data_IF_097057351058
#
_entry.id   IF_097057351058
#
_cell.length_a   1.000
_cell.length_b   1.000
_cell.length_c   1.000
_cell.angle_alpha   90.00
_cell.angle_beta   90.00
_cell.angle_gamma   90.00
#
_symmetry.space_group_name_H-M   'P 1'
#
loop_
_entity.id
_entity.type
_entity.pdbx_description
1 polymer ?
#
# COMPACT_ATOMS: atom_id res chain seq x y z
N UNK A 1 -20.00 -6.28 2.38
CA UNK A 1 -19.21 -5.33 2.76
C UNK A 1 -18.98 -4.90 0.54
N UNK A 2 -18.87 -5.40 -0.04
CA UNK A 2 -18.78 -4.87 -1.42
C UNK A 2 -19.80 -3.38 -1.81
N UNK A 3 -21.34 -4.09 -1.44
CA UNK A 3 -22.25 -3.02 -2.09
C UNK A 3 -21.92 -1.87 -1.28
N UNK A 4 -21.57 -1.36 0.19
CA UNK A 4 -21.23 -0.45 0.35
C UNK A 4 -20.68 0.19 -0.16
N UNK A 5 -19.40 -0.23 -0.25
CA UNK A 5 -18.40 0.12 -0.62
C UNK A 5 -18.36 0.76 -1.81
N UNK A 6 -19.66 0.17 -3.41
CA UNK A 6 -19.67 0.51 -4.51
C UNK A 6 -20.93 2.06 -4.15
N UNK A 7 -21.45 2.05 -2.86
CA UNK A 7 -22.19 3.21 -2.83
C UNK A 7 -21.54 4.33 -2.36
N UNK A 8 -20.29 4.00 -1.62
CA UNK A 8 -19.50 5.38 -0.96
C UNK A 8 -19.09 5.55 0.28
N UNK A 9 -19.62 4.24 1.01
CA UNK A 9 -19.40 4.56 2.33
C UNK A 9 -18.33 3.36 2.84
N UNK A 10 -16.81 3.63 2.60
CA UNK A 10 -16.31 2.52 3.04
C UNK A 10 -16.14 2.26 4.77
N UNK A 11 -15.93 2.73 5.41
CA UNK A 11 -16.10 2.61 6.78
C UNK A 11 -17.33 1.37 7.11
N UNK A 12 -18.76 1.58 6.84
CA UNK A 12 -19.50 0.68 6.73
C UNK A 12 -18.97 -0.43 6.26
N UNK A 13 -18.64 0.10 4.49
CA UNK A 13 -17.70 -1.66 4.48
C UNK A 13 -16.62 -2.41 5.44
N UNK A 14 -15.91 -1.54 5.84
CA UNK A 14 -15.03 -2.23 6.63
C UNK A 14 -15.28 -2.46 8.12
N UNK A 15 -16.46 -2.30 7.99
CA UNK A 15 -16.87 -2.80 9.68
C UNK A 15 -17.53 -4.43 9.38
N UNK A 16 -18.66 -4.53 8.32
CA UNK A 16 -18.32 -5.54 7.67
C UNK A 16 -17.53 -6.87 7.49
N UNK A 17 -16.60 -6.15 6.79
CA UNK A 17 -15.29 -7.18 7.07
C UNK A 17 -14.68 -7.55 8.03
N UNK A 18 -14.77 -6.56 8.98
CA UNK A 18 -14.15 -7.21 10.04
C UNK A 18 -15.02 -8.21 11.14
N UNK A 19 -16.39 -7.94 10.63
CA UNK A 19 -17.42 -9.29 11.01
C UNK A 19 -17.47 -10.65 10.48
N UNK A 20 -16.86 -10.33 9.19
CA UNK A 20 -16.46 -12.07 8.68
C UNK A 20 -15.30 -12.37 9.18
N UNK A 21 -14.10 -11.65 9.29
CA UNK A 21 -13.15 -11.62 9.91
C UNK A 21 -13.23 -12.36 11.63
N UNK A 22 -13.86 -11.69 12.15
CA UNK A 22 -14.40 -11.93 13.56
C UNK A 22 -14.84 -13.69 13.56
N UNK A 23 -16.02 -14.22 12.41
CA UNK A 23 -16.65 -15.07 12.56
C UNK A 23 -15.56 -16.26 11.96
N UNK A 24 -14.57 -16.27 10.77
CA UNK A 24 -13.78 -17.01 10.18
C UNK A 24 -12.28 -16.77 10.90
N UNK A 25 -11.94 -16.20 11.54
CA UNK A 25 -10.66 -15.95 12.25
C UNK A 25 -9.21 -16.29 10.86
N UNK A 26 -9.30 -16.04 9.73
CA UNK A 26 -8.27 -16.38 8.80
C UNK A 26 -7.63 -15.09 8.65
N UNK A 27 -6.33 -15.57 8.19
CA UNK A 27 -5.39 -14.41 8.39
C UNK A 27 -5.57 -13.62 6.83
N UNK A 28 -6.48 -14.07 6.08
CA UNK A 28 -7.20 -13.16 5.16
C UNK A 28 -8.22 -12.31 5.26
N UNK A 29 -8.87 -12.86 6.24
CA UNK A 29 -9.82 -12.41 6.09
C UNK A 29 -9.54 -10.49 7.30
N UNK A 30 -8.84 -10.99 8.12
CA UNK A 30 -7.90 -9.94 8.38
C UNK A 30 -7.58 -8.50 7.77
N UNK A 31 -6.57 -9.67 7.06
CA UNK A 31 -6.11 -8.28 5.97
C UNK A 31 -6.69 -7.72 5.03
N UNK A 32 -7.84 -8.30 4.72
CA UNK A 32 -8.99 -7.36 3.71
C UNK A 32 -9.76 -6.41 5.06
N UNK A 33 -9.97 -6.70 6.00
CA UNK A 33 -10.80 -5.82 7.00
C UNK A 33 -9.75 -4.93 7.23
N UNK A 34 -8.19 -5.02 7.69
CA UNK A 34 -7.33 -4.09 7.63
C UNK A 34 -7.56 -3.20 6.19
N UNK A 35 -7.21 -3.50 4.65
CA UNK A 35 -7.55 -2.59 3.78
C UNK A 35 -8.69 -1.93 3.84
N UNK A 36 -9.80 -2.80 4.08
CA UNK A 36 -11.07 -1.64 4.28
C UNK A 36 -10.59 -0.50 5.01
N UNK A 37 -10.37 -0.84 6.27
CA UNK A 37 -9.68 0.20 7.50
C UNK A 37 -9.04 1.49 6.75
N UNK A 38 -8.11 1.05 6.15
CA UNK A 38 -7.56 1.75 5.45
C UNK A 38 -7.63 3.06 4.47
N UNK A 39 -8.48 2.09 3.25
CA UNK A 39 -9.47 2.76 2.68
C UNK A 39 -10.43 3.55 3.27
N UNK A 40 -11.09 3.49 4.73
CA UNK A 40 -11.85 4.19 4.98
C UNK A 40 -11.00 5.83 5.56
N UNK A 41 -9.61 5.49 6.43
CA UNK A 41 -9.00 6.38 6.24
C UNK A 41 -8.64 7.68 5.37
N UNK A 42 -8.31 7.25 4.22
CA UNK A 42 -8.04 7.83 2.67
C UNK A 42 -8.71 8.50 2.40
N UNK A 43 -10.45 8.00 2.75
CA UNK A 43 -11.86 8.93 2.00
C UNK A 43 -12.72 9.50 2.98
N UNK A 44 -12.25 9.34 4.17
CA UNK A 44 -13.14 10.06 5.11
C UNK A 44 -12.35 11.53 5.64
N UNK A 45 -13.22 12.62 5.30
CA UNK A 45 -12.79 14.34 5.84
C UNK A 45 -13.52 14.06 7.45
N UNK A 46 -13.70 13.09 7.83
CA UNK A 46 -14.36 13.48 9.91
C UNK A 46 -13.13 13.06 10.61
N UNK A 47 -12.30 13.35 10.68
CA UNK A 47 -11.94 12.71 11.88
C UNK A 47 -11.53 12.03 12.62
N UNK A 48 -13.04 11.88 13.46
CA UNK A 48 -13.20 11.14 14.44
C UNK A 48 -13.83 9.71 13.80
N UNK A 49 -14.26 9.95 12.41
CA UNK A 49 -14.27 8.16 11.73
C UNK A 49 -12.69 8.28 10.95
N UNK A 50 -11.57 8.88 10.97
CA UNK A 50 -10.62 8.47 10.26
C UNK A 50 -9.72 8.23 11.36
N UNK A 51 -9.82 8.63 12.52
CA UNK A 51 -9.21 8.05 13.96
C UNK A 51 -9.70 6.84 14.35
N UNK A 52 -10.95 6.47 14.33
CA UNK A 52 -11.99 5.05 14.56
C UNK A 52 -11.20 4.39 13.59
N UNK A 53 -11.11 4.33 11.93
CA UNK A 53 -10.63 3.73 10.86
C UNK A 53 -9.33 2.85 10.87
N UNK A 54 -8.77 4.75 11.37
CA UNK A 54 -6.98 3.93 11.71
C UNK A 54 -7.10 2.97 12.77
N UNK A 55 -7.19 3.42 13.69
CA UNK A 55 -6.92 2.04 15.02
C UNK A 55 -7.60 0.95 14.23
N UNK A 56 -8.45 0.43 14.03
CA UNK A 56 -9.36 -0.24 13.32
C UNK A 56 -7.74 -1.07 12.34
N UNK A 57 -8.05 -0.50 11.24
CA UNK A 57 -7.06 -1.11 9.75
C UNK A 57 -5.65 -1.99 10.95
N UNK A 58 -5.19 -0.50 11.95
CA UNK A 58 -4.04 -1.46 12.59
C UNK A 58 -4.34 -2.11 13.50
N UNK A 59 -5.37 -2.77 14.29
CA UNK A 59 -5.66 -3.89 15.36
C UNK A 59 -6.04 -5.28 14.01
N UNK A 60 -6.69 -4.72 12.77
CA UNK A 60 -6.98 -5.77 11.63
C UNK A 60 -5.66 -6.87 11.00
N UNK A 61 -4.45 -5.84 10.73
CA UNK A 61 -3.26 -5.97 10.69
C UNK A 61 -2.84 -6.67 11.85
N UNK A 62 -2.46 -6.65 12.82
CA UNK A 62 -2.47 -7.22 13.85
C UNK A 62 -2.48 -8.76 14.04
N UNK A 63 -3.75 -8.40 13.91
CA UNK A 63 -4.27 -9.99 13.88
C UNK A 63 -4.30 -10.87 12.33
N UNK A 64 -4.20 -10.50 11.32
CA UNK A 64 -3.63 -10.99 10.24
C UNK A 64 -2.47 -11.79 10.50
N UNK A 65 -1.57 -10.87 11.26
CA UNK A 65 0.32 -11.17 10.96
C UNK A 65 0.51 -12.26 12.81
N UNK A 66 -0.91 -12.72 12.90
CA UNK A 66 -0.40 -13.02 14.46
C UNK A 66 -1.02 -14.54 14.25
N UNK A 67 -1.68 -14.83 12.95
CA UNK A 67 -2.26 -15.72 12.23
C UNK A 67 -1.32 -16.17 10.88
N UNK A 68 -0.74 -15.41 10.44
CA UNK A 68 0.04 -15.74 9.02
C UNK A 68 1.07 -14.83 9.12
N UNK A 69 2.52 -14.75 9.70
CA UNK A 69 3.43 -14.13 10.33
C UNK A 69 4.36 -13.78 9.29
N UNK A 70 4.71 -14.89 8.30
CA UNK A 70 5.06 -15.11 7.08
C UNK A 70 4.92 -14.17 5.76
N UNK A 71 3.79 -14.03 6.06
CA UNK A 71 2.94 -12.79 5.02
C UNK A 71 3.42 -11.20 5.19
N UNK A 72 4.19 -11.24 4.19
CA UNK A 72 4.72 -10.07 4.05
C UNK A 72 3.96 -8.93 3.68
N UNK A 73 2.82 -9.18 2.83
CA UNK A 73 1.76 -8.00 2.46
C UNK A 73 1.08 -7.20 3.69
N UNK A 74 0.97 -7.95 4.71
CA UNK A 74 0.15 -7.37 5.53
C UNK A 74 1.56 -6.52 6.93
N UNK A 75 2.75 -7.29 7.19
CA UNK A 75 3.42 -5.72 7.47
C UNK A 75 3.85 -4.45 6.05
N UNK A 76 3.55 -4.89 5.04
CA UNK A 76 3.58 -3.48 4.59
C UNK A 76 2.68 -3.05 4.27
N UNK A 77 1.17 -3.22 4.50
CA UNK A 77 -0.20 -2.87 4.21
C UNK A 77 -0.07 -1.79 5.80
N UNK A 78 0.01 -2.36 6.74
CA UNK A 78 0.41 -1.60 8.26
C UNK A 78 1.54 -0.62 8.15
N UNK A 79 2.38 -1.03 7.36
CA UNK A 79 3.44 0.75 7.37
C UNK A 79 2.61 1.43 6.31
N UNK A 80 2.14 1.21 5.46
CA UNK A 80 1.30 2.44 4.64
C UNK A 80 0.30 2.89 5.44
N UNK A 81 -0.52 1.91 6.19
CA UNK A 81 -1.34 2.72 7.17
C UNK A 81 -0.78 3.73 8.33
N UNK A 82 0.53 3.60 8.73
CA UNK A 82 1.47 4.46 9.26
C UNK A 82 1.60 5.89 8.82
N UNK A 83 1.78 5.64 7.58
CA UNK A 83 2.67 7.01 6.66
C UNK A 83 1.33 7.44 6.86
N UNK A 84 -0.11 7.35 7.00
CA UNK A 84 -1.73 8.10 6.80
C UNK A 84 -1.73 9.17 7.74
N UNK A 85 -0.96 8.82 9.22
CA UNK A 85 -0.92 8.96 9.98
C UNK A 85 -0.28 10.77 10.16
N UNK A 86 -1.21 11.51 10.10
CA UNK A 86 -0.54 12.99 10.40
C UNK A 86 0.67 13.50 10.96
N UNK A 87 0.42 12.66 12.32
CA UNK A 87 1.38 13.60 13.86
C UNK A 87 2.84 12.30 13.07
N UNK A 88 2.79 11.14 12.63
CA UNK A 88 3.81 10.09 12.56
C UNK A 88 3.65 9.67 11.36
N UNK A 89 4.13 9.97 10.19
CA UNK A 89 4.16 9.69 9.57
C UNK A 89 5.53 8.90 9.01
N UNK A 90 6.51 9.21 9.01
CA UNK A 90 7.77 8.91 9.16
C UNK A 90 7.65 7.45 9.80
N UNK A 91 6.85 7.02 10.85
CA UNK A 91 6.84 5.97 11.22
C UNK A 91 6.83 4.61 10.01
N UNK A 92 5.69 4.70 9.38
CA UNK A 92 5.73 4.05 8.11
C UNK A 92 6.54 3.48 7.44
N UNK A 93 7.20 5.23 6.90
CA UNK A 93 8.51 4.75 6.10
C UNK A 93 9.91 4.04 6.71
N UNK A 94 10.35 4.46 8.20
CA UNK A 94 11.20 3.38 8.80
C UNK A 94 10.64 2.32 8.62
N UNK A 95 9.24 1.37 9.14
CA UNK A 95 8.98 0.27 9.28
C UNK A 95 9.08 -0.69 7.58
N UNK A 96 8.62 0.42 6.35
CA UNK A 96 9.54 0.12 4.76
C UNK A 96 10.83 -0.41 5.16
N UNK A 97 11.62 0.55 5.54
CA UNK A 97 13.15 0.30 5.40
C UNK A 97 13.32 -1.04 6.06
N UNK A 98 13.22 -1.35 7.27
CA UNK A 98 13.15 -2.43 7.84
C UNK A 98 12.98 -3.61 7.56
N UNK A 99 11.57 -3.36 6.49
CA UNK A 99 11.24 -4.69 5.99
C UNK A 99 12.10 -4.93 4.43
N UNK A 100 12.55 -3.84 4.04
CA UNK A 100 13.75 -3.81 2.93
C UNK A 100 15.06 -4.58 3.62
N UNK A 101 15.77 -4.14 4.47
CA UNK A 101 16.71 -4.43 5.28
C UNK A 101 16.61 -6.09 5.76
N UNK A 102 15.10 -6.22 6.14
CA UNK A 102 14.94 -8.17 6.31
C UNK A 102 14.67 -9.01 5.59
N UNK A 103 14.25 -8.53 4.13
CA UNK A 103 13.88 -9.35 2.72
C UNK A 103 14.85 -8.78 1.69
N UNK A 104 15.64 -8.75 1.99
CA UNK A 104 16.63 -8.01 0.81
C UNK A 104 16.22 -8.51 -0.74
N UNK A 105 15.77 -9.61 -0.69
CA UNK A 105 14.95 -9.89 -2.49
C UNK A 105 13.85 -9.97 -2.66
N UNK A 106 13.21 -9.65 -1.99
CA UNK A 106 11.70 -9.54 -2.16
C UNK A 106 11.31 -7.95 -2.39
N UNK A 107 10.94 -7.55 -3.68
CA UNK A 107 10.75 -6.28 -3.88
C UNK A 107 9.83 -5.27 -3.83
N UNK A 108 8.66 -6.06 -3.24
CA UNK A 108 7.74 -5.50 -2.79
C UNK A 108 7.65 -4.37 -1.84
N UNK A 109 8.40 -4.12 -0.52
CA UNK A 109 9.14 -3.07 0.29
C UNK A 109 9.79 -1.86 -0.63
N UNK A 110 10.63 -2.56 -1.73
CA UNK A 110 11.06 -1.08 -2.54
C UNK A 110 9.89 -0.71 -3.63
N UNK A 111 8.95 -1.01 -4.00
CA UNK A 111 8.17 -0.66 -4.98
C UNK A 111 7.29 -0.08 -4.16
N UNK A 112 6.79 -0.35 -2.60
CA UNK A 112 6.11 0.91 -2.29
C UNK A 112 6.62 1.87 -1.16
N UNK A 113 8.15 1.74 -0.83
CA UNK A 113 8.53 2.92 -0.97
C UNK A 113 8.79 4.01 -2.62
N UNK A 114 9.31 3.29 -3.43
CA UNK A 114 8.88 4.06 -4.54
C UNK A 114 7.76 4.66 -5.33
N UNK A 115 6.87 4.30 -4.72
CA UNK A 115 5.27 5.00 -4.99
C UNK A 115 4.90 5.86 -3.98
N UNK A 116 5.39 6.04 -2.54
CA UNK A 116 5.53 6.95 -1.65
C UNK A 116 6.45 7.91 -2.25
N UNK A 117 7.51 7.89 -2.44
CA UNK A 117 8.59 8.81 -3.15
C UNK A 117 8.02 9.40 -4.46
N UNK A 118 7.36 8.85 -5.34
CA UNK A 118 6.83 9.24 -6.74
C UNK A 118 5.40 10.05 -6.19
N UNK A 119 4.31 9.57 -5.05
CA UNK A 119 3.00 10.47 -4.55
C UNK A 119 3.74 11.90 -3.74
N UNK A 120 5.37 11.79 -3.53
CA UNK A 120 5.57 13.45 -2.92
C UNK A 120 6.63 13.69 -3.85
N UNK A 121 6.45 13.49 -5.11
CA UNK A 121 7.48 14.20 -6.09
C UNK A 121 8.56 13.79 -5.74
N UNK A 122 9.50 12.94 -5.13
CA UNK A 122 10.65 12.72 -4.92
C UNK A 122 11.27 12.01 -6.54
N UNK A 123 11.45 12.25 -7.14
CA UNK A 123 11.52 11.50 -8.71
C UNK A 123 12.58 10.61 -8.58
N UNK A 124 13.74 11.25 -8.37
CA UNK A 124 15.00 10.59 -8.38
C UNK A 124 15.00 9.50 -7.26
N UNK A 125 14.21 9.63 -5.99
CA UNK A 125 14.74 8.47 -5.19
C UNK A 125 13.34 7.29 -5.75
N UNK A 126 12.27 7.85 -6.28
CA UNK A 126 11.31 6.61 -7.10
C UNK A 126 12.27 6.33 -7.48
N UNK A 127 12.65 6.94 -8.60
CA UNK A 127 13.59 6.35 -9.70
C UNK A 127 14.50 5.13 -9.50
N UNK A 128 15.37 5.44 -8.37
CA UNK A 128 16.26 4.27 -7.85
C UNK A 128 15.46 2.95 -6.84
N UNK A 129 15.00 3.45 -6.39
CA UNK A 129 13.75 2.28 -5.51
C UNK A 129 13.20 1.53 -6.86
N UNK A 130 12.61 2.27 -7.60
CA UNK A 130 11.91 1.30 -8.91
C UNK A 130 12.97 0.72 -10.05
N UNK A 131 14.18 1.30 -10.06
CA UNK A 131 15.24 0.33 -10.62
C UNK A 131 16.18 -1.00 -9.67
N UNK A 132 15.97 -0.62 -8.59
CA UNK A 132 16.27 -1.79 -7.58
C UNK A 132 15.28 -2.60 -7.21
N UNK A 133 14.28 -2.94 -7.07
CA UNK A 133 12.92 -3.64 -7.83
C UNK A 133 12.98 -4.37 -9.09
N UNK A 134 13.19 -3.48 -9.92
CA UNK A 134 13.58 -4.48 -11.39
C UNK A 134 14.78 -5.23 -11.62
N UNK A 135 15.31 -4.37 -10.59
CA UNK A 135 16.65 -5.41 -10.99
C UNK A 135 16.44 -7.29 -10.09
N UNK A 136 15.84 -7.01 -9.24
CA UNK A 136 15.26 -8.02 -8.06
C UNK A 136 14.28 -9.01 -9.26
N UNK A 137 13.36 -8.64 -9.89
CA UNK A 137 12.67 -8.92 -10.69
C UNK A 137 12.16 -7.96 -11.65
N UNK A 138 13.20 -8.49 -12.98
CA UNK A 138 13.13 -7.36 -14.27
C UNK A 138 11.49 -7.47 -15.03
N UNK A 139 10.67 -8.77 -14.53
CA UNK A 139 8.74 -8.60 -15.18
C UNK A 139 8.08 -7.96 -13.79
N UNK A 140 8.05 -7.74 -12.91
CA UNK A 140 7.28 -7.13 -12.33
C UNK A 140 6.37 -5.83 -12.75
N UNK A 141 5.35 -6.20 -13.22
CA UNK A 141 4.65 -5.49 -13.98
C UNK A 141 4.29 -3.84 -13.12
N UNK A 142 3.90 -3.77 -12.18
CA UNK A 142 3.69 -2.86 -10.96
C UNK A 142 4.69 -1.88 -10.94
N UNK A 143 5.92 -2.26 -10.75
CA UNK A 143 7.43 -1.33 -11.08
C UNK A 143 7.89 -0.90 -12.60
N UNK A 144 7.62 -1.96 -13.53
CA UNK A 144 7.65 -1.19 -14.51
C UNK A 144 6.77 -0.05 -15.03
N UNK A 145 5.51 -0.08 -14.61
CA UNK A 145 4.00 1.02 -14.50
C UNK A 145 4.54 1.77 -13.81
N UNK A 146 5.02 2.54 -12.52
CA UNK A 146 5.16 3.50 -11.63
C UNK A 146 6.77 4.01 -12.15
N UNK A 147 7.47 2.82 -12.85
CA UNK A 147 9.22 3.87 -13.59
C UNK A 147 8.60 4.30 -15.07
N UNK A 148 7.77 3.86 -15.70
CA UNK A 148 6.97 4.67 -16.73
C UNK A 148 6.42 6.12 -16.29
N UNK A 149 5.65 6.15 -15.10
CA UNK A 149 4.98 7.46 -14.68
C UNK A 149 6.37 8.49 -14.21
N UNK A 150 7.64 8.02 -13.59
CA UNK A 150 8.47 8.84 -13.26
C UNK A 150 9.04 9.29 -14.51
N UNK A 151 9.58 8.19 -15.82
CA UNK A 151 9.77 8.95 -16.41
C UNK A 151 9.13 9.83 -17.56
N UNK A 152 7.61 9.95 -17.45
CA UNK A 152 6.32 10.89 -17.73
C UNK A 152 6.96 12.05 -16.79
N UNK A 153 6.72 12.21 -15.51
CA UNK A 153 6.91 13.14 -14.60
C UNK A 153 8.04 13.97 -15.16
N UNK A 154 9.32 13.25 -15.23
CA UNK A 154 10.80 14.08 -15.50
C UNK A 154 11.04 14.75 -16.87
N UNK A 155 10.07 14.28 -17.92
CA UNK A 155 9.77 14.70 -19.31
C UNK A 155 10.13 14.07 -19.96
N UNK A 156 10.76 12.29 -19.88
CA UNK A 156 11.11 11.75 -20.61
C UNK A 156 9.78 10.76 -21.21
N UNK A 157 9.04 11.37 -22.38
CA UNK A 157 8.42 10.44 -22.83
C UNK A 157 8.59 9.21 -23.44
N UNK A 158 9.63 9.57 -24.04
CA UNK A 158 10.30 8.20 -24.95
C UNK A 158 10.64 7.07 -24.36
N UNK A 159 11.50 7.56 -23.10
CA UNK A 159 11.59 6.14 -22.25
C UNK A 159 9.83 5.84 -21.02
N UNK A 160 8.92 6.54 -20.90
CA UNK A 160 8.05 6.41 -20.21
C UNK A 160 7.09 5.14 -21.57
N UNK A 161 6.83 5.42 -22.42
CA UNK A 161 6.35 4.58 -23.50
C UNK A 161 6.78 2.97 -23.41
N UNK A 162 8.42 3.20 -23.39
CA UNK A 162 8.90 1.69 -23.85
C UNK A 162 8.89 0.92 -22.53
N UNK A 163 9.25 1.60 -21.60
CA UNK A 163 9.22 0.66 -20.09
C UNK A 163 7.22 0.19 -19.52
N UNK A 164 6.43 1.25 -20.44
CA UNK A 164 5.20 1.14 -19.97
C UNK A 164 4.75 0.23 -21.02
N UNK A 165 4.59 -0.55 -21.67
CA UNK A 165 3.87 -1.51 -22.50
C UNK A 165 3.20 -2.47 -21.56
N UNK A 166 1.90 -2.20 -21.76
CA UNK A 166 0.97 -3.18 -20.54
C UNK A 166 0.54 -2.53 -19.54
N UNK A 167 1.13 -0.77 -19.48
CA UNK A 167 0.26 -0.60 -18.11
C UNK A 167 -1.37 0.13 -19.00
N UNK A 168 -2.16 -0.26 -17.93
CA UNK A 168 -3.06 0.59 -18.37
C UNK A 168 -2.95 1.77 -17.91
N UNK A 169 -3.51 2.82 -19.43
CA UNK A 169 -3.82 4.32 -19.23
C UNK A 169 -4.66 4.61 -17.90
N UNK A 170 -4.01 4.32 -16.05
CA UNK A 170 -4.53 5.45 -15.37
C UNK A 170 -5.41 6.63 -15.78
N UNK A 171 -6.63 7.11 -16.37
CA UNK A 171 -7.23 8.74 -16.50
C UNK A 171 -7.59 8.74 -15.35
#
# INVERSE_FOLDING_TARGET
AGEWFGLGYPGISAVYAQQIAELGNEAEDWGIAGTSYTICVQRTEEEKVRDFCYQRAEQAYLNAMSLDPDELEYQINLALTYTLNPQQPMQGILRLRELQENYPNDPRPLVTLGRLALQTNQLERAAERLDNALQLDPDLQVAKCLRAEVYYRMGDTAAAQQIGEGCGTQQ
#
